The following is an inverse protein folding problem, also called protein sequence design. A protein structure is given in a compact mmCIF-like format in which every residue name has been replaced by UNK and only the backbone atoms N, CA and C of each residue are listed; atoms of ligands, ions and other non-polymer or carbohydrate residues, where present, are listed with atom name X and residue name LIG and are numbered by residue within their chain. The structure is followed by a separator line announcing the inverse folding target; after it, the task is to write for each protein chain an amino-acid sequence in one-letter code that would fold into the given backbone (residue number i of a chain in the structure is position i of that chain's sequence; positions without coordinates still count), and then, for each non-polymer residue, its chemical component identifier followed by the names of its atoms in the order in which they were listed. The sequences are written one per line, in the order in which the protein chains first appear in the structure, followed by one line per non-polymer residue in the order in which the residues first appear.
data_IF_140482474493
#
_entry.id   IF_140482474493
#
_cell.length_a   1.000
_cell.length_b   1.000
_cell.length_c   1.000
_cell.angle_alpha   90.00
_cell.angle_beta   90.00
_cell.angle_gamma   90.00
#
_symmetry.space_group_name_H-M   'P 1'
#
loop_
_entity.id
_entity.type
_entity.pdbx_description
1 polymer ?
#
# COMPACT_ATOMS: atom_id res chain seq x y z
N UNK A 1 -1.48 -4.79 10.45
CA UNK A 1 -2.52 -3.76 10.35
C UNK A 1 -1.91 -2.02 10.41
N UNK A 2 -0.98 -1.80 10.94
CA UNK A 2 -0.22 -0.65 11.09
C UNK A 2 -0.02 0.34 9.85
N UNK A 3 0.98 -0.51 8.85
CA UNK A 3 1.30 0.44 7.61
C UNK A 3 0.45 0.64 7.09
N UNK A 4 -0.70 0.07 6.77
CA UNK A 4 -1.77 0.28 6.08
C UNK A 4 -2.22 1.91 6.36
N UNK A 5 -2.73 1.86 7.45
CA UNK A 5 -3.25 2.67 8.04
C UNK A 5 -2.21 4.50 8.11
N UNK A 6 -0.74 3.92 7.93
CA UNK A 6 0.07 5.05 7.95
C UNK A 6 0.61 5.59 6.52
N UNK A 7 -0.12 4.79 6.04
CA UNK A 7 0.35 5.20 3.98
C UNK A 7 -1.43 6.05 4.10
N UNK A 8 -2.67 5.32 5.00
CA UNK A 8 -3.25 6.71 4.59
C UNK A 8 -3.70 7.44 4.95
N UNK A 9 -2.55 7.83 6.29
CA UNK A 9 -2.75 9.37 6.98
C UNK A 9 -1.71 9.93 5.93
N UNK A 10 -0.29 9.40 5.82
CA UNK A 10 1.07 9.97 4.45
C UNK A 10 0.12 10.33 3.19
N UNK A 11 -0.90 9.75 2.75
CA UNK A 11 -1.47 10.32 1.63
C UNK A 11 -2.69 11.49 2.11
N UNK A 12 -3.50 11.14 3.37
CA UNK A 12 -4.53 12.79 4.22
C UNK A 12 -3.26 13.94 4.12
N UNK A 13 -2.02 13.71 4.66
CA UNK A 13 -1.00 14.69 4.59
C UNK A 13 -0.73 15.09 3.75
N UNK A 14 -0.48 14.79 2.54
CA UNK A 14 -0.17 15.06 1.37
C UNK A 14 1.32 15.26 0.66
N UNK A 15 1.81 14.30 1.73
CA UNK A 15 3.43 13.62 1.26
C UNK A 15 3.58 12.47 0.92
N UNK A 16 3.82 12.61 -0.41
CA UNK A 16 3.74 11.87 -1.62
C UNK A 16 5.21 10.96 -1.90
N UNK A 17 6.16 11.48 -0.95
CA UNK A 17 7.22 11.21 -0.90
C UNK A 17 7.09 10.33 0.13
N UNK A 18 7.06 10.67 1.27
CA UNK A 18 7.22 9.54 2.55
C UNK A 18 5.92 7.97 2.42
N UNK A 19 4.53 8.46 1.86
CA UNK A 19 3.85 7.89 1.03
C UNK A 19 4.20 6.95 -0.10
N UNK A 20 5.16 7.35 -1.07
CA UNK A 20 6.18 6.04 -2.14
C UNK A 20 6.98 5.10 -1.30
N UNK A 21 7.72 6.02 -0.40
CA UNK A 21 8.90 4.88 0.36
C UNK A 21 8.50 3.89 1.47
N UNK A 22 6.93 4.36 2.20
CA UNK A 22 6.24 3.08 2.55
C UNK A 22 5.33 2.25 2.37
N UNK A 23 5.15 2.64 0.89
CA UNK A 23 4.36 1.38 -0.22
C UNK A 23 5.54 1.05 -0.95
N UNK A 24 6.12 0.59 -1.33
CA UNK A 24 7.47 -0.28 -1.09
C UNK A 24 7.86 -1.50 -0.26
N UNK A 25 7.61 -0.78 0.80
CA UNK A 25 8.01 -1.93 2.19
C UNK A 25 6.44 -2.76 2.25
N UNK A 26 5.19 -1.95 1.97
CA UNK A 26 3.88 -2.39 2.00
C UNK A 26 4.16 -3.85 1.37
N UNK A 27 4.20 -3.20 -0.25
CA UNK A 27 4.37 -4.57 -1.34
C UNK A 27 5.14 -5.86 -0.74
N UNK A 28 6.40 -5.60 -0.10
CA UNK A 28 7.47 -6.30 -0.28
C UNK A 28 6.66 -7.01 1.24
N UNK A 29 6.34 -6.59 2.33
CA UNK A 29 5.02 -7.57 3.00
C UNK A 29 4.32 -8.04 2.76
N UNK A 30 3.07 -7.61 1.90
CA UNK A 30 1.92 -8.32 1.56
C UNK A 30 2.53 -9.21 0.44
N UNK A 31 3.86 -9.36 -0.46
CA UNK A 31 4.27 -10.57 -1.03
C UNK A 31 4.67 -11.61 -0.06
N UNK A 32 5.30 -11.48 0.71
CA UNK A 32 5.89 -12.25 1.84
C UNK A 32 4.50 -12.77 2.33
N UNK A 33 3.51 -12.23 2.89
CA UNK A 33 2.83 -12.79 3.54
C UNK A 33 1.83 -13.59 2.37
N UNK A 34 1.67 -13.45 0.96
CA UNK A 34 1.29 -14.48 0.26
C UNK A 34 1.82 -15.64 -0.11
N UNK A 35 3.20 -15.20 -0.03
CA UNK A 35 4.53 -16.63 -0.13
C UNK A 35 4.35 -17.58 1.15
N UNK A 36 4.12 -17.09 2.01
CA UNK A 36 3.79 -17.59 3.51
C UNK A 36 2.43 -17.84 3.36
N UNK A 37 1.14 -18.12 2.66
CA UNK A 37 -0.16 -18.53 2.63
C UNK A 37 -0.79 -17.47 3.47
N UNK A 38 -0.28 -16.60 4.25
CA UNK A 38 -0.97 -15.87 5.93
C UNK A 38 -1.98 -15.55 4.71
N UNK A 39 -1.96 -14.94 3.77
CA UNK A 39 -3.31 -14.35 2.70
C UNK A 39 -3.10 -14.64 1.01
N UNK A 40 -4.42 -15.00 0.64
CA UNK A 40 -4.38 -15.66 -0.43
C UNK A 40 -3.78 -14.08 -1.64
N UNK A 41 -3.35 -14.86 -2.61
CA UNK A 41 -2.60 -14.10 -3.66
C UNK A 41 -3.56 -12.86 -4.23
N UNK A 42 -4.77 -13.35 -4.75
CA UNK A 42 -5.79 -11.91 -4.94
C UNK A 42 -6.05 -11.45 -3.68
N UNK A 43 -6.19 -11.65 -2.72
CA UNK A 43 -5.90 -10.41 -1.45
C UNK A 43 -4.99 -9.71 -1.31
N UNK A 44 -3.98 -10.53 -1.30
CA UNK A 44 -2.58 -9.05 -1.57
C UNK A 44 -2.52 -8.12 -3.12
N UNK A 45 -2.67 -8.99 -4.37
CA UNK A 45 -3.44 -8.16 -5.51
C UNK A 45 -4.46 -7.22 -4.95
N UNK A 46 -5.28 -7.54 -4.50
CA UNK A 46 -6.33 -6.68 -4.80
C UNK A 46 -6.11 -5.71 -3.98
N UNK A 47 -5.11 -5.80 -2.71
CA UNK A 47 -4.36 -4.39 -1.82
C UNK A 47 -3.58 -3.47 -2.01
N UNK A 48 -2.79 -4.16 -3.17
CA UNK A 48 -1.64 -3.36 -4.10
C UNK A 48 -2.43 -2.73 -4.98
N UNK A 49 -3.13 -2.62 -6.09
CA UNK A 49 -4.10 -2.31 -6.86
C UNK A 49 -4.41 -1.06 -6.03
N UNK A 50 -5.34 -1.02 -4.92
CA UNK A 50 -6.63 -0.41 -4.33
C UNK A 50 -5.54 1.06 -3.69
N UNK A 51 -4.23 0.72 -3.43
CA UNK A 51 -3.12 1.56 -2.80
C UNK A 51 -2.43 2.32 -4.12
N UNK A 52 -1.81 1.59 -4.94
CA UNK A 52 -1.62 2.02 -6.31
C UNK A 52 -2.58 3.65 -6.60
N UNK A 53 -4.09 2.47 -7.07
CA UNK A 53 -4.82 4.04 -6.94
C UNK A 53 -5.46 5.15 -6.17
N UNK A 54 -5.41 4.71 -5.18
CA UNK A 54 -5.26 6.05 -3.87
C UNK A 54 -3.93 6.95 -4.13
N UNK A 55 -3.09 6.62 -4.76
CA UNK A 55 -2.17 7.45 -4.32
C UNK A 55 -1.54 8.06 -6.15
N UNK A 56 -2.37 7.23 -7.52
CA UNK A 56 -2.50 8.49 -8.33
C UNK A 56 -3.68 8.88 -8.48
N UNK A 57 -4.30 8.88 -7.88
CA UNK A 57 -5.58 9.61 -7.63
C UNK A 57 -5.09 10.87 -6.84
N UNK A 58 -4.19 10.69 -6.04
CA UNK A 58 -4.13 11.87 -5.40
C UNK A 58 -3.23 12.97 -6.08
N UNK A 59 -2.59 12.30 -6.84
CA UNK A 59 -1.09 13.14 -7.89
C UNK A 59 -2.13 13.82 -8.76
N UNK A 60 -3.46 13.44 -9.22
CA UNK A 60 -4.12 14.09 -10.48
C UNK A 60 -5.44 15.03 -9.50
N UNK A 61 -5.24 15.60 -8.45
CA UNK A 61 -5.62 16.61 -7.43
C UNK A 61 -5.28 17.50 -7.17
#
# INVERSE_FOLDING_TARGET
RSLKKEIVKALNLKDTEAAKKKISELYRALDKAAKTKAIHNNKAARLKSRLSKKVAKQKSR
#
